data_IF_051194659427
#
_entry.id   IF_051194659427
#
_cell.length_a   1.000
_cell.length_b   1.000
_cell.length_c   1.000
_cell.angle_alpha   90.00
_cell.angle_beta   90.00
_cell.angle_gamma   90.00
#
_symmetry.space_group_name_H-M   'P 1'
#
loop_
_entity.id
_entity.type
_entity.pdbx_description
1 polymer ?
#
# COMPACT_ATOMS: atom_id res chain seq x y z
N UNK A 1 -83.26 7.69 36.38
CA UNK A 1 -82.11 8.85 36.30
C UNK A 1 -80.47 8.37 36.62
N UNK A 2 -79.86 7.61 35.44
CA UNK A 2 -78.66 7.07 35.29
C UNK A 2 -77.54 7.76 34.81
N UNK A 3 -76.78 8.73 34.97
CA UNK A 3 -75.76 9.36 34.18
C UNK A 3 -74.47 8.45 33.96
N UNK A 4 -74.16 7.91 32.95
CA UNK A 4 -73.54 7.30 32.33
C UNK A 4 -72.01 8.41 32.25
N UNK A 5 -70.91 8.61 32.46
CA UNK A 5 -69.40 9.35 32.28
C UNK A 5 -68.93 8.25 31.42
N UNK A 6 -68.46 9.14 30.61
CA UNK A 6 -67.43 8.42 29.22
C UNK A 6 -66.26 9.09 29.65
N UNK A 7 -65.01 8.66 30.07
CA UNK A 7 -64.28 8.67 29.97
C UNK A 7 -62.99 7.63 28.78
N UNK A 8 -62.94 9.24 27.69
CA UNK A 8 -62.20 9.50 26.58
C UNK A 8 -60.49 9.62 26.94
N UNK A 9 -59.88 8.35 26.96
CA UNK A 9 -58.46 7.91 26.88
C UNK A 9 -57.71 8.48 25.81
N UNK A 10 -57.64 10.05 25.58
CA UNK A 10 -56.30 10.19 24.96
C UNK A 10 -54.94 9.23 25.28
N UNK A 11 -54.38 8.52 23.98
CA UNK A 11 -53.33 7.53 23.69
C UNK A 11 -52.72 8.54 23.13
N UNK A 12 -51.99 9.59 24.21
CA UNK A 12 -50.40 10.13 23.40
C UNK A 12 -49.48 8.98 22.45
N UNK A 13 -49.60 8.82 21.50
CA UNK A 13 -48.71 8.27 20.67
C UNK A 13 -47.42 9.55 20.39
N UNK A 14 -46.07 8.58 21.53
CA UNK A 14 -44.89 9.92 21.72
C UNK A 14 -44.38 8.83 20.78
N UNK A 15 -43.91 9.49 19.46
CA UNK A 15 -43.20 9.14 18.57
C UNK A 15 -42.05 9.63 18.42
N UNK A 16 -41.00 8.78 19.02
CA UNK A 16 -39.60 8.80 18.95
C UNK A 16 -38.93 8.99 17.84
N UNK A 17 -38.83 10.88 17.94
CA UNK A 17 -38.16 10.91 16.67
C UNK A 17 -36.93 10.44 16.81
N UNK A 18 -36.40 9.46 16.52
CA UNK A 18 -34.84 9.17 15.77
C UNK A 18 -34.18 10.08 15.83
N UNK A 19 -33.34 10.96 16.07
CA UNK A 19 -32.90 12.10 15.85
C UNK A 19 -31.68 11.48 14.65
N UNK A 20 -31.54 11.05 13.48
CA UNK A 20 -30.83 10.72 13.10
C UNK A 20 -29.51 11.84 12.75
N UNK A 21 -28.27 11.97 13.47
CA UNK A 21 -27.76 13.01 13.67
C UNK A 21 -26.70 13.01 11.34
N UNK A 22 -27.52 14.17 10.93
CA UNK A 22 -26.75 14.04 9.75
C UNK A 22 -25.95 14.72 9.23
N UNK A 23 -24.67 13.95 8.90
CA UNK A 23 -23.12 14.06 8.96
C UNK A 23 -23.08 15.88 7.85
N UNK A 24 -22.48 16.06 8.78
CA UNK A 24 -21.89 17.59 8.35
C UNK A 24 -21.68 17.50 6.85
N UNK A 25 -21.65 17.92 5.93
CA UNK A 25 -21.24 18.15 4.36
C UNK A 25 -21.31 19.62 3.73
N UNK A 26 -20.52 19.83 2.75
CA UNK A 26 -20.69 21.33 1.95
C UNK A 26 -21.72 21.47 2.03
N UNK A 27 -22.34 23.34 1.58
CA UNK A 27 -23.25 23.55 0.99
C UNK A 27 -23.70 23.17 -0.43
N UNK A 28 -25.20 22.48 -0.65
CA UNK A 28 -25.64 22.04 -2.09
C UNK A 28 -24.86 20.55 -1.99
N UNK A 29 -24.44 20.11 -1.34
CA UNK A 29 -24.15 18.36 -1.79
C UNK A 29 -25.68 17.40 -1.94
N UNK A 30 -25.58 16.80 -2.64
CA UNK A 30 -27.26 16.14 -3.17
C UNK A 30 -26.69 14.46 -1.96
N UNK A 31 -27.28 14.16 -1.54
CA UNK A 31 -26.76 12.91 -1.28
C UNK A 31 -27.40 12.06 -1.11
N UNK A 32 -26.81 10.75 -1.56
CA UNK A 32 -27.91 9.59 -1.96
C UNK A 32 -28.61 9.26 -0.59
N UNK A 33 -29.65 8.31 -1.13
CA UNK A 33 -30.70 7.93 -0.30
C UNK A 33 -30.14 6.76 0.91
N UNK A 34 -29.33 5.75 0.00
CA UNK A 34 -28.28 5.05 1.16
C UNK A 34 -27.21 5.85 0.89
N UNK A 35 -26.42 5.93 2.50
CA UNK A 35 -25.14 6.20 2.41
C UNK A 35 -24.18 5.04 2.45
N UNK A 36 -23.98 4.33 1.13
CA UNK A 36 -23.85 3.26 1.10
C UNK A 36 -22.57 3.07 0.08
N UNK A 37 -21.13 2.72 0.46
CA UNK A 37 -20.09 2.40 -0.84
C UNK A 37 -19.98 0.80 -1.00
N UNK A 38 -19.80 0.37 -1.98
CA UNK A 38 -19.07 -0.67 -2.53
C UNK A 38 -18.56 -0.16 -3.24
N UNK A 39 -17.12 -0.82 -3.23
CA UNK A 39 -15.53 -0.40 -3.83
C UNK A 39 -14.91 -2.15 -3.71
N UNK A 40 -14.35 -2.21 -5.27
CA UNK A 40 -13.52 -3.30 -5.29
C UNK A 40 -12.29 -3.12 -4.51
N UNK A 41 -11.33 -3.81 -4.32
CA UNK A 41 -9.90 -4.32 -4.17
C UNK A 41 -9.47 -5.62 -4.81
N UNK A 42 -8.76 -5.40 -5.18
CA UNK A 42 -8.00 -6.25 -6.27
C UNK A 42 -7.78 -7.64 -5.52
N UNK A 43 -7.28 -7.89 -4.20
CA UNK A 43 -6.88 -8.95 -3.49
C UNK A 43 -7.51 -9.12 -1.96
N UNK A 44 -7.40 -10.06 -1.52
CA UNK A 44 -8.12 -9.73 -0.15
C UNK A 44 -6.77 -9.53 0.73
N UNK A 45 -6.65 -9.09 1.74
CA UNK A 45 -5.77 -8.07 2.51
C UNK A 45 -5.15 -9.38 3.42
N UNK A 46 -3.51 -9.30 2.80
CA UNK A 46 -3.16 -10.37 4.04
C UNK A 46 -3.12 -10.30 5.78
N UNK A 47 -3.06 -9.04 6.57
CA UNK A 47 -3.53 -8.65 7.36
C UNK A 47 -4.14 -7.18 7.92
N UNK A 48 -4.67 -7.25 8.61
CA UNK A 48 -5.23 -5.81 8.92
C UNK A 48 -4.76 -5.09 10.19
N UNK A 49 -3.32 -5.77 10.52
CA UNK A 49 -2.29 -5.58 11.23
C UNK A 49 -1.97 -4.37 10.87
N UNK A 50 -1.39 -2.74 11.39
CA UNK A 50 -0.79 -2.06 10.75
C UNK A 50 1.06 -2.45 10.86
N UNK A 51 1.51 -3.52 10.98
CA UNK A 51 2.45 -3.30 11.81
C UNK A 51 2.92 -4.90 10.69
N UNK A 52 1.82 -5.35 10.23
CA UNK A 52 2.32 -6.35 9.23
C UNK A 52 1.88 -6.21 7.88
N UNK A 53 0.74 -4.83 7.48
CA UNK A 53 0.79 -4.83 5.76
C UNK A 53 1.89 -4.74 5.33
N UNK A 54 1.47 -4.68 4.25
CA UNK A 54 2.71 -5.21 3.27
C UNK A 54 2.18 -4.67 1.60
N UNK A 55 0.71 -4.05 0.91
CA UNK A 55 0.39 -3.92 0.30
C UNK A 55 -0.73 -2.89 -0.11
N UNK A 56 -1.32 -2.20 -1.15
CA UNK A 56 -2.55 -1.73 -1.55
C UNK A 56 -3.58 -2.26 -1.01
N UNK A 57 -3.83 -3.67 -1.13
CA UNK A 57 -5.42 -4.19 -0.46
C UNK A 57 -5.33 -3.93 1.36
N UNK A 58 -4.45 -3.71 1.77
CA UNK A 58 -3.99 -3.98 3.09
C UNK A 58 -4.30 -2.26 3.58
N UNK A 59 -3.39 -1.78 2.88
CA UNK A 59 -3.58 -0.10 3.43
C UNK A 59 -4.90 0.45 2.53
N UNK A 60 -6.07 0.10 1.79
CA UNK A 60 -6.87 0.45 1.58
C UNK A 60 -8.12 0.87 2.76
N UNK A 61 -8.00 -0.50 2.96
CA UNK A 61 -8.79 -1.01 4.70
C UNK A 61 -8.53 -0.52 5.68
N UNK A 62 -7.18 -0.78 6.51
CA UNK A 62 -6.09 -0.25 7.45
C UNK A 62 -6.63 1.20 7.50
N UNK A 63 -6.29 2.04 6.39
CA UNK A 63 -6.99 3.72 6.30
C UNK A 63 -8.06 4.10 7.05
N UNK A 64 -9.36 3.24 6.47
CA UNK A 64 -10.74 3.27 7.49
C UNK A 64 -10.26 3.01 8.92
N UNK A 65 -9.90 2.00 9.32
CA UNK A 65 -9.76 1.43 10.75
C UNK A 65 -8.80 2.09 11.43
N UNK A 66 -7.89 2.76 10.98
CA UNK A 66 -6.89 3.30 12.06
C UNK A 66 -6.82 5.12 11.26
N UNK A 67 -6.13 5.72 12.36
CA UNK A 67 -5.96 7.09 12.16
C UNK A 67 -4.74 7.45 12.32
N UNK A 68 -3.62 7.80 11.91
CA UNK A 68 -1.87 7.82 12.50
C UNK A 68 -2.05 9.76 12.82
N UNK A 69 -0.81 10.06 13.52
CA UNK A 69 -0.52 11.63 13.86
C UNK A 69 -1.30 12.58 12.87
N UNK A 70 -1.18 12.15 11.89
CA UNK A 70 -1.26 13.25 10.63
C UNK A 70 -2.17 11.94 9.54
N UNK A 71 -2.61 12.99 8.61
CA UNK A 71 -3.54 12.26 7.21
C UNK A 71 -2.94 12.96 6.25
N UNK A 72 -3.73 12.55 4.88
CA UNK A 72 -3.29 13.21 3.80
C UNK A 72 -4.30 13.22 3.56
N UNK A 73 -5.29 14.90 2.68
CA UNK A 73 -6.08 14.77 1.88
C UNK A 73 -6.34 14.59 0.22
N UNK A 74 -7.15 14.58 -0.09
CA UNK A 74 -7.23 14.32 -1.62
C UNK A 74 -6.00 14.59 -2.75
N UNK A 75 -5.80 16.05 -2.43
CA UNK A 75 -4.47 16.40 -2.71
C UNK A 75 -3.38 15.95 -2.30
N UNK A 76 -2.89 14.81 -1.59
CA UNK A 76 -1.70 14.91 -0.83
C UNK A 76 -1.42 15.42 0.10
N UNK A 77 -1.64 16.59 0.59
CA UNK A 77 -1.33 17.53 1.47
C UNK A 77 -1.70 16.79 2.69
N UNK A 78 -0.48 17.15 3.49
CA UNK A 78 -0.64 16.43 5.06
C UNK A 78 -1.75 17.80 6.26
N UNK A 79 -2.55 16.76 6.66
CA UNK A 79 -3.69 17.83 7.19
C UNK A 79 -3.30 16.93 8.62
N UNK A 80 -4.24 17.64 9.69
CA UNK A 80 -4.42 16.83 11.51
C UNK A 80 -4.96 15.64 11.61
N UNK A 81 -4.57 14.80 11.85
CA UNK A 81 -5.01 13.54 12.69
C UNK A 81 -5.68 13.19 14.03
N UNK A 82 -4.59 12.54 14.58
CA UNK A 82 -4.83 12.43 16.04
C UNK A 82 -3.68 13.60 16.54
N UNK A 83 -2.93 14.19 15.95
CA UNK A 83 -2.24 15.47 16.14
C UNK A 83 -3.19 16.36 15.81
N UNK A 84 -3.05 17.72 16.68
CA UNK A 84 -3.38 18.93 16.35
C UNK A 84 -2.09 19.61 16.01
N UNK A 85 -0.89 19.91 16.29
CA UNK A 85 0.42 20.60 15.94
C UNK A 85 0.87 19.88 15.80
N UNK A 86 2.04 20.34 15.81
CA UNK A 86 3.52 19.85 15.40
C UNK A 86 4.68 21.04 15.18
N UNK A 87 5.74 20.67 16.17
CA UNK A 87 6.76 21.39 15.87
C UNK A 87 8.18 21.13 15.87
N UNK A 88 9.54 21.45 15.05
CA UNK A 88 10.66 21.59 15.75
C UNK A 88 11.62 22.54 15.43
N UNK A 89 12.57 22.72 15.76
CA UNK A 89 13.22 24.05 15.62
C UNK A 89 14.72 23.46 15.33
N UNK A 90 15.17 22.70 14.75
CA UNK A 90 16.57 21.93 14.56
C UNK A 90 15.52 20.61 13.57
N UNK A 91 14.82 20.65 13.19
CA UNK A 91 14.42 19.05 12.24
C UNK A 91 14.73 17.88 13.25
N UNK A 92 15.19 17.88 13.96
CA UNK A 92 15.81 16.56 14.74
C UNK A 92 14.82 16.18 15.99
N UNK A 93 14.68 17.10 16.41
CA UNK A 93 13.43 17.10 17.74
C UNK A 93 12.52 17.08 17.09
N UNK A 94 11.32 16.31 16.92
CA UNK A 94 9.68 16.70 16.73
C UNK A 94 9.11 16.37 18.03
N UNK A 95 8.43 17.10 18.57
CA UNK A 95 7.22 17.31 19.32
C UNK A 95 5.82 17.66 18.67
N UNK A 96 4.70 16.50 19.00
CA UNK A 96 3.34 16.35 18.26
C UNK A 96 2.37 16.52 19.53
N UNK A 97 1.62 17.46 19.39
CA UNK A 97 0.48 17.97 20.42
C UNK A 97 -0.89 17.08 20.02
N UNK A 98 -1.25 16.07 21.02
CA UNK A 98 -2.59 15.24 20.63
C UNK A 98 -3.82 15.93 21.15
N UNK A 99 -4.66 15.37 20.50
CA UNK A 99 -6.26 16.00 20.88
C UNK A 99 -6.22 14.96 21.75
N UNK A 100 -7.16 15.98 22.56
CA UNK A 100 -7.70 15.19 24.02
C UNK A 100 -8.49 14.45 23.75
N UNK A 101 -9.80 14.65 22.49
CA UNK A 101 -10.99 14.47 21.90
C UNK A 101 -10.72 12.78 20.97
N UNK A 102 -9.52 12.18 20.68
CA UNK A 102 -9.32 11.14 20.20
C UNK A 102 -9.83 9.72 21.21
N UNK A 103 -10.46 8.70 20.26
CA UNK A 103 -10.66 7.84 21.08
C UNK A 103 -10.53 6.92 19.92
N UNK A 104 -10.45 5.28 20.68
CA UNK A 104 -10.54 4.19 20.62
C UNK A 104 -12.07 3.66 20.04
N UNK A 105 -12.22 2.90 19.78
CA UNK A 105 -13.76 2.43 19.17
C UNK A 105 -14.19 2.20 20.23
N UNK A 106 -13.68 1.52 21.77
CA UNK A 106 -13.92 0.73 22.51
C UNK A 106 -14.67 2.19 23.66
N UNK A 107 -13.89 3.69 22.85
CA UNK A 107 -14.15 4.59 23.97
C UNK A 107 -13.79 5.43 24.78
N UNK A 108 -12.06 4.73 24.59
CA UNK A 108 -11.16 4.46 25.64
C UNK A 108 -10.59 5.77 24.86
N UNK A 109 -9.47 6.94 25.84
CA UNK A 109 -8.50 7.62 24.61
C UNK A 109 -7.29 7.22 24.24
N UNK A 110 -7.13 7.63 22.89
CA UNK A 110 -6.11 7.57 22.30
C UNK A 110 -4.62 8.73 23.22
N UNK A 111 -3.71 7.87 23.18
CA UNK A 111 -2.80 8.68 24.14
C UNK A 111 -1.68 8.82 23.69
N UNK A 112 -0.45 9.17 23.82
CA UNK A 112 1.09 9.30 23.62
C UNK A 112 1.87 8.19 23.44
N UNK A 113 1.15 7.38 24.70
CA UNK A 113 1.91 6.39 24.96
C UNK A 113 1.25 5.04 24.01
N UNK A 114 0.31 5.23 23.44
CA UNK A 114 -0.14 4.18 22.89
C UNK A 114 0.71 4.31 20.72
N UNK A 115 1.23 5.33 20.43
CA UNK A 115 2.25 5.76 19.74
C UNK A 115 3.58 5.09 20.27
N UNK A 116 4.16 5.38 21.17
CA UNK A 116 4.97 4.91 21.95
C UNK A 116 5.34 3.18 21.40
N UNK A 117 4.11 2.59 21.81
CA UNK A 117 3.67 1.06 21.76
C UNK A 117 3.78 1.00 20.93
N UNK A 118 3.15 1.65 19.81
CA UNK A 118 3.11 0.95 18.29
C UNK A 118 4.90 1.07 17.62
N UNK A 119 5.13 2.30 17.73
CA UNK A 119 6.32 2.31 16.98
C UNK A 119 7.47 1.50 17.39
N UNK A 120 7.56 1.46 18.70
CA UNK A 120 8.69 -0.01 19.51
C UNK A 120 7.99 -1.17 18.94
N UNK A 121 7.03 -1.78 18.59
CA UNK A 121 6.44 -2.44 18.12
C UNK A 121 6.40 -2.45 16.78
N UNK A 122 6.73 -1.87 15.64
CA UNK A 122 6.88 -1.72 14.81
C UNK A 122 8.41 -2.22 14.14
N UNK A 123 9.70 -1.91 15.01
CA UNK A 123 11.11 -1.72 14.97
C UNK A 123 11.30 -3.08 15.98
N UNK A 124 10.50 -3.58 17.12
CA UNK A 124 10.70 -4.98 17.55
C UNK A 124 10.82 -6.47 16.68
N UNK A 125 12.22 -7.25 16.47
CA UNK A 125 12.26 -8.20 15.58
C UNK A 125 11.56 -8.99 16.45
N UNK A 126 11.03 -9.37 17.30
CA UNK A 126 9.76 -10.52 17.42
C UNK A 126 8.18 -10.30 16.91
N UNK A 127 8.31 -8.64 16.52
CA UNK A 127 7.29 -8.26 15.56
C UNK A 127 7.18 -9.05 13.96
N UNK A 128 8.31 -9.04 13.69
CA UNK A 128 8.61 -9.55 12.16
C UNK A 128 7.96 -8.68 10.88
N UNK A 129 7.79 -7.98 11.40
CA UNK A 129 7.29 -6.30 11.04
C UNK A 129 8.15 -6.29 9.11
N UNK A 130 7.18 -6.52 8.08
CA UNK A 130 8.07 -6.20 7.07
C UNK A 130 7.82 -4.72 6.61
N UNK A 131 7.72 -3.80 7.33
CA UNK A 131 8.17 -2.77 7.28
C UNK A 131 8.54 -1.70 8.74
N UNK A 132 9.43 -2.67 9.32
CA UNK A 132 9.93 -1.93 10.09
C UNK A 132 11.44 -1.28 9.48
N UNK A 133 12.18 -1.46 8.71
CA UNK A 133 13.10 -0.36 7.82
C UNK A 133 12.15 1.05 8.00
N UNK A 134 10.78 1.37 7.78
CA UNK A 134 10.44 2.71 7.34
C UNK A 134 10.87 3.59 8.73
N UNK A 135 10.71 3.07 9.67
CA UNK A 135 11.44 3.66 11.22
C UNK A 135 12.80 4.39 10.98
N UNK A 136 13.32 3.20 10.06
CA UNK A 136 15.29 3.49 10.08
C UNK A 136 15.57 4.59 8.93
N UNK A 137 14.56 4.40 8.08
CA UNK A 137 14.32 5.59 6.71
C UNK A 137 13.89 6.32 7.12
N UNK A 138 12.84 7.19 8.35
CA UNK A 138 12.24 8.00 9.07
C UNK A 138 13.70 8.47 10.26
N UNK A 139 14.40 8.18 10.06
CA UNK A 139 15.99 8.41 10.77
C UNK A 139 15.38 8.43 12.22
N UNK A 140 14.57 7.69 12.88
CA UNK A 140 14.10 7.54 14.19
C UNK A 140 15.30 7.06 14.79
N UNK A 141 15.61 7.95 15.94
CA UNK A 141 17.22 7.21 16.81
C UNK A 141 16.84 5.79 17.68
N UNK A 142 18.03 4.79 17.16
CA UNK A 142 18.27 4.02 17.59
C UNK A 142 16.96 2.71 16.59
N UNK A 143 16.35 3.24 15.76
CA UNK A 143 15.45 1.94 14.71
C UNK A 143 16.16 1.15 14.09
N UNK A 144 16.86 1.34 13.51
CA UNK A 144 18.27 0.38 12.42
C UNK A 144 18.77 -0.69 13.97
N UNK A 145 19.38 -0.07 14.85
CA UNK A 145 20.19 -0.95 15.83
C UNK A 145 19.21 -1.63 16.90
N UNK A 146 17.97 -1.17 16.73
CA UNK A 146 16.75 -2.23 17.25
C UNK A 146 16.51 -3.43 16.52
N UNK A 147 15.99 -2.91 14.92
CA UNK A 147 15.62 -4.12 14.03
C UNK A 147 17.14 -5.15 13.38
N UNK A 148 18.20 -4.51 14.06
CA UNK A 148 19.60 -5.29 14.04
C UNK A 148 19.54 -5.94 15.16
N UNK A 149 19.22 -6.17 16.56
CA UNK A 149 19.00 -6.83 17.57
C UNK A 149 19.88 -6.46 18.57
N UNK A 150 20.67 -5.37 18.01
CA UNK A 150 21.57 -4.57 18.95
C UNK A 150 21.18 -3.89 19.93
N UNK A 151 19.74 -3.22 19.83
CA UNK A 151 19.15 -2.53 20.92
C UNK A 151 17.74 -3.24 21.55
N UNK A 152 17.24 -2.88 22.31
CA UNK A 152 15.49 -3.21 22.61
C UNK A 152 15.04 -2.25 22.36
N UNK A 153 13.72 -2.27 22.27
CA UNK A 153 12.26 -1.57 21.71
C UNK A 153 12.27 -0.06 22.54
N UNK A 154 12.67 -0.34 23.68
CA UNK A 154 11.73 0.94 24.68
C UNK A 154 13.35 1.89 24.40
N UNK A 155 14.48 1.34 23.39
CA UNK A 155 15.58 2.62 23.42
C UNK A 155 15.26 3.52 22.14
N UNK A 156 13.67 3.02 21.76
CA UNK A 156 13.52 3.90 20.08
C UNK A 156 13.47 5.22 20.95
N UNK A 157 13.84 5.93 19.75
CA UNK A 157 13.55 7.60 19.51
C UNK A 157 12.49 8.11 19.88
N UNK A 158 11.64 7.59 20.67
CA UNK A 158 10.22 8.14 20.79
C UNK A 158 9.50 7.76 22.11
N UNK A 159 9.18 9.14 22.85
CA UNK A 159 8.90 9.34 24.30
C UNK A 159 7.22 10.22 24.56
N UNK A 160 6.43 9.36 24.91
CA UNK A 160 5.48 9.91 25.92
C UNK A 160 5.84 11.37 26.66
N UNK A 161 5.55 12.24 26.65
CA UNK A 161 6.16 13.66 27.85
C UNK A 161 4.99 13.39 28.52
N UNK A 162 3.58 13.48 28.08
CA UNK A 162 2.40 13.11 29.07
C UNK A 162 1.43 12.32 27.95
N UNK A 163 0.02 12.42 28.76
CA UNK A 163 -1.18 12.04 27.76
C UNK A 163 -1.11 12.71 26.07
N UNK A 164 -0.80 13.68 26.12
CA UNK A 164 -0.77 14.19 24.53
C UNK A 164 0.10 14.93 24.11
N UNK A 165 1.56 14.82 24.83
CA UNK A 165 2.53 15.27 23.94
C UNK A 165 3.68 14.12 23.74
N UNK A 166 3.54 13.89 22.30
CA UNK A 166 4.58 12.80 21.76
C UNK A 166 6.05 13.65 21.26
N UNK A 167 7.00 12.95 22.09
CA UNK A 167 8.13 13.77 21.34
C UNK A 167 9.00 12.91 20.71
N UNK A 168 9.80 12.86 19.27
CA UNK A 168 10.35 11.94 18.55
C UNK A 168 11.89 12.66 18.10
N UNK A 169 13.27 11.66 18.60
CA UNK A 169 13.94 12.38 18.36
C UNK A 169 14.78 11.46 17.29
N UNK A 170 15.21 11.97 15.83
CA UNK A 170 15.96 11.77 15.04
C UNK A 170 17.37 11.72 14.63
N UNK A 171 17.96 10.42 14.23
CA UNK A 171 19.97 10.87 14.31
C UNK A 171 20.33 11.84 13.17
N UNK A 172 19.44 12.26 12.63
CA UNK A 172 19.58 13.71 11.83
C UNK A 172 18.21 14.61 11.79
N UNK A 173 18.55 15.98 11.35
CA UNK A 173 17.65 17.24 10.94
C UNK A 173 16.71 16.36 9.49
N UNK A 174 15.41 16.08 9.61
CA UNK A 174 14.69 15.28 8.48
C UNK A 174 12.95 16.69 8.46
N UNK A 175 13.77 17.48 7.56
CA UNK A 175 12.62 18.92 7.60
C UNK A 175 11.51 18.08 7.12
N UNK A 176 11.28 16.95 5.98
CA UNK A 176 9.89 16.17 5.90
C UNK A 176 9.24 15.19 7.08
N UNK A 177 10.01 15.24 7.57
CA UNK A 177 9.71 14.07 8.47
C UNK A 177 8.05 13.54 9.13
N UNK A 178 7.38 15.12 9.12
CA UNK A 178 5.70 14.91 9.34
C UNK A 178 5.58 14.46 8.05
N UNK A 179 5.81 14.83 6.69
CA UNK A 179 5.20 13.73 5.83
C UNK A 179 5.36 12.50 6.20
N UNK A 180 6.24 11.83 6.62
CA UNK A 180 6.42 10.31 6.58
C UNK A 180 5.59 9.61 7.70
N UNK A 181 5.18 10.11 8.84
CA UNK A 181 4.27 10.29 9.64
C UNK A 181 2.93 9.72 9.40
N UNK A 182 2.23 9.91 8.03
CA UNK A 182 1.11 9.98 7.62
C UNK A 182 0.91 7.88 7.24
N UNK A 183 2.12 7.54 6.81
CA UNK A 183 2.66 6.15 6.44
C UNK A 183 2.17 5.66 7.46
N UNK A 184 1.24 4.19 7.26
CA UNK A 184 0.05 3.48 7.80
C UNK A 184 0.95 2.41 8.64
N UNK A 185 2.78 2.37 8.41
CA UNK A 185 3.16 1.83 9.27
C UNK A 185 3.28 2.90 10.79
N UNK A 186 3.05 4.03 10.92
CA UNK A 186 3.45 4.52 12.05
C UNK A 186 1.62 4.81 12.63
N UNK A 187 0.53 4.25 12.22
CA UNK A 187 -0.33 4.31 12.41
C UNK A 187 -0.36 3.23 14.43
N UNK A 188 -0.90 4.06 15.46
CA UNK A 188 -1.38 3.41 16.79
C UNK A 188 -2.33 2.02 16.93
N UNK A 189 -1.87 1.01 17.61
CA UNK A 189 -2.81 0.52 17.75
C UNK A 189 -2.62 -0.10 19.43
N UNK A 190 -3.85 -0.02 19.51
CA UNK A 190 -3.96 -0.14 21.25
C UNK A 190 -3.57 -1.52 21.92
N UNK A 191 -2.80 -1.39 22.62
CA UNK A 191 -1.60 -2.60 23.10
C UNK A 191 -2.64 -3.84 23.89
N UNK A 192 -3.74 -3.07 24.49
CA UNK A 192 -5.10 -4.69 25.12
C UNK A 192 -5.30 -5.04 24.39
N UNK A 193 -5.78 -4.00 23.38
CA UNK A 193 -6.47 -5.25 21.91
C UNK A 193 -5.45 -6.36 21.68
N UNK A 194 -4.12 -6.07 20.62
CA UNK A 194 -3.24 -6.30 20.48
C UNK A 194 -2.59 -7.60 21.42
N UNK A 195 -3.16 -8.02 22.58
CA UNK A 195 -2.25 -8.59 23.32
C UNK A 195 -3.34 -9.22 23.81
N UNK A 196 -4.65 -9.16 23.92
CA UNK A 196 -5.50 -9.71 23.98
C UNK A 196 -5.81 -11.60 23.13
N UNK A 197 -5.26 -11.34 22.28
CA UNK A 197 -5.95 -12.62 21.55
C UNK A 197 -4.35 -12.32 20.07
N UNK A 198 -4.12 -13.48 19.50
CA UNK A 198 -3.56 -13.68 17.87
C UNK A 198 -4.63 -13.03 16.81
N UNK A 199 -6.07 -13.50 17.60
CA UNK A 199 -6.93 -12.47 16.29
C UNK A 199 -7.35 -11.51 16.90
N UNK A 200 -6.79 -10.47 17.08
CA UNK A 200 -6.91 -9.23 17.78
C UNK A 200 -7.52 -8.70 16.63
N UNK A 201 -7.35 -8.76 15.42
CA UNK A 201 -7.50 -7.92 14.18
C UNK A 201 -8.75 -8.88 13.63
N UNK A 202 -10.12 -9.65 13.88
CA UNK A 202 -10.90 -10.03 13.10
C UNK A 202 -12.03 -9.56 13.48
N UNK A 203 -13.09 -9.37 13.24
CA UNK A 203 -14.62 -8.76 13.12
C UNK A 203 -14.84 -8.69 14.56
N UNK A 204 -15.59 -7.50 15.44
CA UNK A 204 -15.68 -7.53 16.89
C UNK A 204 -14.43 -7.91 17.99
N UNK A 205 -13.10 -8.01 17.08
CA UNK A 205 -12.19 -7.99 18.01
C UNK A 205 -11.63 -6.54 18.11
N UNK A 206 -11.66 -5.99 16.47
CA UNK A 206 -10.62 -5.37 16.19
C UNK A 206 -10.71 -3.73 17.03
N UNK A 207 -10.27 -3.23 17.44
CA UNK A 207 -10.47 -1.91 18.22
C UNK A 207 -9.37 -0.67 17.40
N UNK A 208 -9.73 0.00 16.14
CA UNK A 208 -9.03 0.67 15.79
C UNK A 208 -9.38 2.37 16.14
N UNK A 209 -8.95 3.37 15.70
CA UNK A 209 -9.00 4.46 16.14
C UNK A 209 -9.29 5.66 14.92
N UNK A 210 -9.80 4.63 13.69
CA UNK A 210 -10.42 5.31 12.65
C UNK A 210 -11.68 5.93 12.66
N UNK A 211 -12.17 6.46 11.46
CA UNK A 211 -13.42 6.87 11.52
C UNK A 211 -14.60 5.51 11.24
N UNK A 212 -14.01 3.98 10.93
CA UNK A 212 -15.21 2.84 10.52
C UNK A 212 -14.67 1.80 11.84
N UNK A 213 -15.06 1.12 12.07
CA UNK A 213 -15.20 -0.30 12.61
C UNK A 213 -15.24 -1.55 11.78
N UNK A 214 -14.62 -2.45 12.02
CA UNK A 214 -14.56 -3.69 11.38
C UNK A 214 -15.94 -4.28 11.31
N UNK A 215 -16.99 -4.66 10.81
CA UNK A 215 -18.09 -5.40 10.70
C UNK A 215 -18.18 -6.54 10.54
N UNK A 216 -17.93 -6.84 9.20
CA UNK A 216 -17.90 -8.63 8.97
C UNK A 216 -16.85 -8.42 8.53
N UNK A 217 -16.25 -9.84 7.78
CA UNK A 217 -15.18 -10.23 7.09
C UNK A 217 -15.61 -11.97 6.67
N UNK A 218 -15.68 -12.25 5.59
CA UNK A 218 -15.71 -13.04 5.05
C UNK A 218 -14.67 -13.26 3.61
N UNK A 219 -13.69 -13.77 4.37
CA UNK A 219 -12.13 -14.15 3.30
C UNK A 219 -12.57 -14.49 1.80
N UNK A 220 -12.01 -13.43 0.61
CA UNK A 220 -12.06 -13.76 -0.12
C UNK A 220 -13.70 -13.39 -0.88
N UNK A 221 -14.64 -12.70 -0.35
CA UNK A 221 -15.78 -12.40 -0.46
C UNK A 221 -16.23 -11.15 -0.01
N UNK A 222 -15.96 -10.75 0.90
CA UNK A 222 -16.30 -8.97 1.34
C UNK A 222 -15.51 -8.88 2.80
N UNK A 223 -15.22 -7.66 2.78
CA UNK A 223 -14.89 -6.85 4.58
C UNK A 223 -16.10 -5.42 4.21
N UNK A 224 -16.95 -5.72 5.26
CA UNK A 224 -18.04 -4.35 5.73
C UNK A 224 -17.58 -3.90 6.84
N UNK A 225 -17.25 -2.45 6.89
CA UNK A 225 -16.72 -1.14 7.51
C UNK A 225 -18.13 -0.81 8.17
N UNK A 226 -18.04 0.14 9.32
CA UNK A 226 -19.65 1.00 9.55
C UNK A 226 -18.89 2.15 10.52
N UNK A 227 -19.36 2.94 10.65
CA UNK A 227 -19.01 4.38 11.45
C UNK A 227 -18.52 3.66 12.52
N UNK A 228 -17.34 4.60 13.16
CA UNK A 228 -16.70 4.47 14.57
C UNK A 228 -17.66 5.58 15.05
N UNK A 229 -18.32 5.46 16.04
CA UNK A 229 -19.43 6.54 16.81
C UNK A 229 -18.50 7.21 18.06
N UNK A 230 -17.26 6.64 18.32
CA UNK A 230 -16.45 7.57 19.00
C UNK A 230 -14.59 7.90 18.38
N UNK A 231 -15.31 7.91 17.10
CA UNK A 231 -14.12 8.85 16.07
C UNK A 231 -14.77 10.09 16.21
N UNK A 232 -13.12 11.21 16.42
CA UNK A 232 -13.19 12.16 17.00
C UNK A 232 -13.71 13.42 16.14
N UNK A 233 -13.95 13.00 14.49
CA UNK A 233 -14.86 13.52 13.35
C UNK A 233 -15.90 12.71 13.17
N UNK A 234 -16.56 11.71 13.56
CA UNK A 234 -17.53 10.94 13.48
C UNK A 234 -18.76 12.27 12.70
N UNK A 235 -18.65 13.25 13.07
CA UNK A 235 -19.62 14.19 12.51
C UNK A 235 -19.82 14.25 11.57
N UNK A 236 -18.43 14.26 10.64
CA UNK A 236 -18.17 14.09 9.15
C UNK A 236 -18.17 13.06 8.39
N UNK A 237 -18.62 11.69 9.02
CA UNK A 237 -18.97 10.35 8.36
C UNK A 237 -19.80 10.38 7.85
N UNK A 238 -20.22 10.77 6.51
CA UNK A 238 -21.20 10.72 5.46
C UNK A 238 -21.46 9.00 5.40
N UNK A 239 -20.71 8.50 5.03
CA UNK A 239 -21.35 6.88 4.62
C UNK A 239 -21.66 5.86 5.92
N UNK A 240 -22.55 5.62 5.79
CA UNK A 240 -22.62 4.71 7.26
C UNK A 240 -22.32 3.11 6.76
N UNK A 241 -21.92 3.06 5.74
CA UNK A 241 -21.22 1.25 5.38
C UNK A 241 -19.98 1.66 4.17
N UNK A 242 -19.01 0.99 4.27
CA UNK A 242 -18.57 0.76 2.75
C UNK A 242 -18.17 -0.75 3.17
N UNK A 243 -18.40 -1.43 1.84
CA UNK A 243 -18.13 -2.50 1.68
C UNK A 243 -16.75 -2.76 1.02
N UNK A 244 -15.89 -3.50 0.90
CA UNK A 244 -14.65 -3.56 0.16
C UNK A 244 -15.14 -5.45 -0.54
N UNK A 245 -14.88 -5.13 -2.00
CA UNK A 245 -14.71 -6.43 -2.44
C UNK A 245 -13.60 -7.38 -2.96
N UNK A 246 -12.76 -7.97 -2.63
CA UNK A 246 -11.39 -8.64 -2.83
C UNK A 246 -12.03 -9.48 -4.60
N UNK A 247 -11.57 -8.92 -5.27
CA UNK A 247 -11.87 -9.60 -6.71
C UNK A 247 -10.31 -9.25 -7.47
N UNK A 248 -9.78 -10.26 -7.76
CA UNK A 248 -8.60 -10.50 -8.34
C UNK A 248 -8.66 -10.48 -10.03
N UNK A 249 -10.37 -10.42 -10.64
CA UNK A 249 -10.13 -10.72 -11.88
C UNK A 249 -10.67 -9.09 -12.28
N UNK A 250 -9.62 -8.45 -12.95
CA UNK A 250 -10.62 -7.46 -13.29
C UNK A 250 -11.66 -7.38 -14.20
N UNK A 251 -12.00 -8.12 -15.04
CA UNK A 251 -13.15 -8.28 -15.78
C UNK A 251 -14.17 -8.66 -14.93
N UNK A 252 -14.61 -9.17 -14.25
CA UNK A 252 -15.20 -9.60 -13.11
C UNK A 252 -15.96 -8.22 -12.34
N UNK A 253 -14.99 -7.70 -11.91
CA UNK A 253 -15.31 -6.58 -11.27
C UNK A 253 -15.76 -5.15 -12.16
N UNK A 254 -15.25 -4.96 -13.53
CA UNK A 254 -15.84 -4.17 -14.50
C UNK A 254 -17.68 -4.59 -15.02
N UNK A 255 -18.00 -5.94 -14.89
CA UNK A 255 -18.88 -6.19 -14.84
C UNK A 255 -19.95 -5.92 -14.50
N UNK A 256 -19.61 -5.69 -12.95
CA UNK A 256 -20.24 -5.72 -11.36
C UNK A 256 -20.31 -4.22 -11.56
N UNK A 257 -19.76 -3.56 -11.85
CA UNK A 257 -19.63 -2.35 -11.99
C UNK A 257 -20.36 -1.41 -13.17
N UNK A 258 -20.55 -2.54 -14.20
CA UNK A 258 -21.03 -1.85 -15.42
C UNK A 258 -23.00 -2.05 -15.07
N UNK A 259 -23.29 -3.32 -14.05
CA UNK A 259 -24.28 -3.47 -13.43
C UNK A 259 -25.07 -2.96 -12.37
N UNK A 260 -23.93 -1.75 -11.75
CA UNK A 260 -24.46 -1.21 -10.55
C UNK A 260 -24.11 -2.00 -9.47
N UNK A 261 -23.87 -3.19 -9.14
CA UNK A 261 -23.07 -3.93 -8.10
C UNK A 261 -21.98 -3.53 -7.30
N UNK A 262 -21.13 -2.45 -7.96
CA UNK A 262 -19.90 -1.76 -7.59
C UNK A 262 -19.63 -0.45 -7.91
N UNK A 263 -19.85 0.42 -6.69
CA UNK A 263 -19.52 2.02 -7.01
C UNK A 263 -18.06 2.72 -7.47
N UNK A 264 -16.77 1.57 -7.03
CA UNK A 264 -15.56 2.08 -7.51
C UNK A 264 -14.84 1.09 -7.82
N UNK A 265 -14.46 1.02 -9.14
CA UNK A 265 -13.09 0.26 -9.17
C UNK A 265 -12.03 0.25 -8.88
N UNK A 266 -10.89 -0.56 -8.35
CA UNK A 266 -9.33 -0.08 -8.47
C UNK A 266 -9.09 -0.29 -10.36
N UNK A 267 -9.33 -0.99 -10.38
CA UNK A 267 -8.58 -1.35 -11.90
C UNK A 267 -10.01 -1.99 -12.75
N UNK A 268 -9.25 -1.73 -14.23
CA UNK A 268 -10.16 -2.49 -15.28
C UNK A 268 -9.25 -3.08 -16.51
N UNK A 269 -9.81 -4.50 -16.68
CA UNK A 269 -9.02 -4.88 -17.98
C UNK A 269 -8.56 -4.00 -19.12
N UNK A 270 -7.15 -3.98 -19.41
CA UNK A 270 -6.81 -2.85 -20.10
C UNK A 270 -6.69 -2.91 -21.96
N UNK A 271 -7.30 -3.79 -22.31
CA UNK A 271 -7.96 -4.03 -23.62
C UNK A 271 -9.17 -3.59 -23.39
N UNK A 272 -10.18 -3.21 -22.12
CA UNK A 272 -10.96 -2.89 -22.14
C UNK A 272 -11.61 -0.75 -22.37
N UNK A 273 -9.97 -0.62 -22.13
CA UNK A 273 -10.08 0.83 -21.96
C UNK A 273 -10.94 1.77 -22.87
N UNK A 274 -10.08 1.60 -24.10
CA UNK A 274 -11.20 2.57 -24.81
C UNK A 274 -12.28 2.33 -25.48
N UNK A 275 -12.77 1.17 -25.06
CA UNK A 275 -14.28 0.96 -25.15
C UNK A 275 -15.01 1.45 -23.84
N UNK A 276 -14.63 1.40 -22.97
CA UNK A 276 -14.91 1.98 -21.33
C UNK A 276 -15.31 3.66 -21.58
N UNK A 277 -13.57 4.16 -21.97
CA UNK A 277 -14.20 5.74 -22.56
C UNK A 277 -15.01 6.16 -22.87
N UNK A 278 -15.54 5.15 -24.55
CA UNK A 278 -16.80 5.32 -24.86
C UNK A 278 -17.73 5.31 -24.51
N UNK A 279 -17.89 4.39 -23.75
CA UNK A 279 -19.56 3.88 -23.06
C UNK A 279 -19.75 4.51 -21.64
N UNK A 280 -18.71 4.59 -20.93
CA UNK A 280 -19.02 5.55 -19.84
C UNK A 280 -18.26 6.74 -19.82
N UNK A 281 -18.31 7.73 -20.50
CA UNK A 281 -17.56 9.06 -20.19
C UNK A 281 -17.35 9.63 -19.14
N UNK A 282 -16.35 9.78 -18.84
CA UNK A 282 -15.75 10.60 -17.53
C UNK A 282 -16.34 9.95 -16.33
N UNK A 283 -16.25 8.58 -16.09
CA UNK A 283 -16.30 7.12 -15.00
C UNK A 283 -14.66 6.75 -15.31
N UNK A 284 -13.86 6.78 -16.56
CA UNK A 284 -12.53 6.42 -16.52
C UNK A 284 -11.46 7.32 -15.87
N UNK A 285 -11.01 7.12 -15.20
CA UNK A 285 -9.68 7.81 -14.47
C UNK A 285 -8.56 6.97 -14.99
N UNK A 286 -7.20 7.44 -15.54
CA UNK A 286 -5.89 7.24 -15.49
C UNK A 286 -5.52 8.15 -14.89
N UNK A 287 -5.06 8.32 -13.55
CA UNK A 287 -4.08 9.75 -12.84
C UNK A 287 -2.54 9.12 -13.01
N UNK A 288 -1.67 10.22 -13.24
CA UNK A 288 -0.63 9.96 -12.92
C UNK A 288 -0.28 9.07 -11.74
N UNK A 289 0.77 8.10 -11.49
CA UNK A 289 0.82 7.63 -10.21
C UNK A 289 2.67 7.26 -10.07
N UNK A 290 3.31 7.66 -8.81
CA UNK A 290 4.41 7.86 -8.52
C UNK A 290 4.82 6.53 -7.81
N UNK A 291 5.26 5.72 -8.83
CA UNK A 291 5.02 4.19 -9.03
C UNK A 291 5.67 3.89 -10.25
N UNK A 292 6.97 2.32 -9.74
CA UNK A 292 7.22 1.79 -11.19
C UNK A 292 6.69 0.89 -10.89
N UNK A 293 6.13 -0.02 -12.17
CA UNK A 293 5.99 -1.34 -12.41
C UNK A 293 7.42 -2.59 -12.83
N UNK A 294 7.62 -3.49 -12.07
CA UNK A 294 8.89 -4.18 -12.64
C UNK A 294 9.08 -5.56 -12.23
N UNK A 295 10.09 -6.63 -12.59
CA UNK A 295 10.27 -7.91 -12.25
C UNK A 295 11.30 -7.85 -11.70
N UNK A 296 11.34 -8.39 -10.78
CA UNK A 296 12.58 -8.78 -10.32
C UNK A 296 13.32 -9.81 -10.26
N UNK A 297 14.60 -10.26 -10.45
CA UNK A 297 15.46 -11.68 -10.93
C UNK A 297 15.84 -11.97 -9.54
N UNK A 298 15.78 -12.88 -8.81
CA UNK A 298 16.82 -13.65 -7.81
C UNK A 298 17.89 -13.50 -7.88
N UNK A 299 18.94 -12.74 -7.47
CA UNK A 299 20.41 -12.29 -7.99
C UNK A 299 21.56 -13.15 -7.21
N UNK A 300 20.49 -13.68 -6.08
CA UNK A 300 21.74 -15.08 -4.97
C UNK A 300 21.37 -16.48 -5.75
N UNK A 301 20.58 -16.99 -5.94
CA UNK A 301 20.42 -18.22 -6.66
C UNK A 301 19.90 -18.72 -8.35
N UNK A 302 19.94 -19.78 -8.45
CA UNK A 302 19.13 -19.94 -10.00
C UNK A 302 20.00 -19.26 -11.27
N UNK A 303 19.70 -19.80 -12.58
CA UNK A 303 20.15 -18.74 -13.45
C UNK A 303 19.81 -17.11 -13.86
N UNK A 304 18.82 -16.48 -12.92
CA UNK A 304 19.08 -14.88 -12.55
C UNK A 304 20.45 -14.56 -11.83
N UNK A 305 21.15 -15.49 -10.52
CA UNK A 305 22.06 -15.23 -10.23
C UNK A 305 23.69 -14.44 -10.77
N UNK A 306 23.30 -14.94 -12.20
CA UNK A 306 24.32 -14.12 -13.43
C UNK A 306 23.86 -12.72 -14.15
N UNK A 307 24.54 -12.15 -13.69
CA UNK A 307 24.28 -10.93 -14.26
C UNK A 307 23.78 -10.52 -15.55
N UNK A 308 24.71 -11.25 -16.52
CA UNK A 308 25.11 -11.69 -18.21
C UNK A 308 23.30 -11.83 -18.06
N UNK A 309 22.75 -13.10 -17.84
CA UNK A 309 21.48 -13.41 -17.70
C UNK A 309 20.36 -12.35 -17.47
N UNK A 310 20.26 -11.59 -16.22
CA UNK A 310 19.57 -10.51 -16.12
C UNK A 310 19.88 -9.36 -16.94
N UNK A 311 20.73 -8.88 -17.48
CA UNK A 311 20.85 -7.84 -18.52
C UNK A 311 20.34 -8.53 -19.79
N UNK A 312 20.49 -9.69 -20.52
CA UNK A 312 19.83 -10.25 -21.74
C UNK A 312 18.21 -10.39 -21.54
N UNK A 313 17.90 -10.73 -20.34
CA UNK A 313 16.23 -10.72 -19.90
C UNK A 313 15.76 -9.09 -20.17
N UNK A 314 16.29 -8.37 -19.30
CA UNK A 314 15.36 -6.95 -19.74
C UNK A 314 16.41 -6.28 -20.90
N UNK A 315 16.92 -6.39 -21.64
CA UNK A 315 17.09 -5.59 -22.58
C UNK A 315 16.26 -5.80 -23.96
N UNK A 316 15.37 -7.22 -24.01
CA UNK A 316 14.64 -7.92 -24.75
C UNK A 316 13.54 -7.47 -24.57
N UNK A 317 13.18 -6.75 -23.38
CA UNK A 317 11.56 -6.28 -22.93
C UNK A 317 11.70 -4.93 -24.36
N UNK A 318 11.03 -5.20 -24.98
CA UNK A 318 10.54 -4.07 -25.56
C UNK A 318 9.51 -2.77 -24.96
N UNK A 319 10.20 -2.28 -24.13
CA UNK A 319 9.14 -1.40 -23.10
C UNK A 319 8.10 -0.49 -23.84
N UNK A 320 8.40 -0.12 -25.23
CA UNK A 320 7.85 0.94 -25.29
C UNK A 320 6.33 -0.31 -26.46
N UNK A 321 6.54 -1.00 -27.02
CA UNK A 321 5.77 -2.17 -27.79
C UNK A 321 5.00 -2.49 -25.86
N UNK A 322 5.30 -2.98 -25.28
CA UNK A 322 4.70 -2.72 -23.81
C UNK A 322 3.95 -1.83 -23.89
N UNK A 323 4.33 -0.67 -23.62
CA UNK A 323 3.34 0.66 -22.77
C UNK A 323 2.07 0.61 -23.92
N UNK A 324 2.80 0.80 -25.09
CA UNK A 324 1.50 1.57 -26.25
C UNK A 324 0.85 0.58 -26.94
N UNK A 325 1.05 -0.78 -27.30
CA UNK A 325 -0.06 -2.12 -28.03
C UNK A 325 -0.07 -2.89 -26.75
N UNK A 326 0.53 -3.17 -25.91
CA UNK A 326 -0.03 -4.42 -25.00
C UNK A 326 -1.09 -3.62 -23.62
N UNK A 327 -0.49 -2.83 -23.35
CA UNK A 327 -1.37 -1.73 -21.74
C UNK A 327 -2.09 -0.27 -22.54
N UNK A 328 -1.59 0.43 -23.22
CA UNK A 328 -2.45 1.27 -24.03
C UNK A 328 -3.27 2.18 -22.94
N UNK A 329 -3.21 2.29 -21.52
CA UNK A 329 -3.89 3.15 -20.78
C UNK A 329 -2.45 4.52 -20.36
N UNK A 330 -1.70 4.97 -20.72
CA UNK A 330 -0.89 6.08 -20.47
C UNK A 330 0.60 5.82 -20.03
N UNK A 331 0.76 4.34 -19.16
CA UNK A 331 1.81 4.19 -18.56
C UNK A 331 3.25 4.75 -19.53
N UNK A 332 4.20 4.97 -19.20
CA UNK A 332 5.34 5.28 -19.64
C UNK A 332 6.59 4.11 -19.79
N UNK A 333 7.37 4.14 -20.88
CA UNK A 333 8.43 3.32 -20.49
C UNK A 333 9.21 3.34 -19.97
N UNK A 334 9.80 2.81 -18.57
CA UNK A 334 10.53 2.71 -17.62
C UNK A 334 12.08 2.29 -18.17
N UNK A 335 13.17 3.12 -18.17
CA UNK A 335 14.54 2.69 -18.37
C UNK A 335 15.32 3.35 -17.23
N UNK A 336 14.88 3.66 -15.84
CA UNK A 336 15.20 4.17 -14.46
C UNK A 336 14.44 3.17 -13.54
N UNK A 337 14.73 2.70 -12.74
CA UNK A 337 13.81 2.25 -11.38
C UNK A 337 12.78 3.50 -10.39
N UNK A 338 13.65 4.76 -10.15
CA UNK A 338 12.90 5.70 -9.76
C UNK A 338 11.74 6.48 -11.21
N UNK A 339 10.91 6.98 -11.19
CA UNK A 339 10.21 7.37 -12.15
C UNK A 339 10.38 8.82 -12.13
N UNK A 340 10.34 9.43 -13.60
CA UNK A 340 10.46 10.57 -13.71
C UNK A 340 9.87 11.66 -13.27
N UNK A 341 8.37 11.44 -12.78
CA UNK A 341 6.95 12.25 -12.05
C UNK A 341 8.14 12.74 -10.72
N UNK A 342 9.43 11.76 -9.97
CA UNK A 342 9.83 12.06 -8.67
C UNK A 342 10.27 13.72 -8.53
N UNK A 343 9.83 14.06 -7.36
CA UNK A 343 10.70 15.40 -7.22
C UNK A 343 12.05 15.54 -6.65
N UNK A 344 12.54 16.36 -7.46
CA UNK A 344 13.84 16.71 -7.63
C UNK A 344 14.75 15.64 -8.14
N UNK A 345 14.13 14.85 -8.90
CA UNK A 345 14.66 13.81 -9.82
C UNK A 345 15.60 14.49 -11.25
N UNK A 346 15.71 13.83 -11.97
CA UNK A 346 16.51 14.44 -13.34
C UNK A 346 17.29 13.23 -13.61
N UNK A 347 16.63 11.73 -14.55
CA UNK A 347 17.34 10.69 -14.63
C UNK A 347 18.36 11.54 -15.93
N UNK A 348 19.64 10.47 -15.62
CA UNK A 348 20.71 10.79 -16.57
C UNK A 348 20.13 9.79 -17.98
N UNK A 349 19.99 9.61 -19.23
CA UNK A 349 19.73 9.08 -20.22
C UNK A 349 20.74 7.32 -19.95
N UNK A 350 19.42 6.76 -20.40
CA UNK A 350 19.74 4.86 -20.29
C UNK A 350 20.67 4.74 -21.74
N UNK A 351 21.90 4.40 -21.32
CA UNK A 351 22.41 3.79 -22.77
C UNK A 351 21.24 3.42 -23.92
N UNK A 352 20.93 2.47 -23.42
CA UNK A 352 20.21 1.34 -23.12
C UNK A 352 18.44 2.62 -23.89
N UNK A 353 18.15 3.12 -23.57
CA UNK A 353 17.29 4.14 -24.21
C UNK A 353 17.33 4.47 -25.64
N UNK A 354 18.79 4.88 -25.99
CA UNK A 354 18.62 5.40 -27.08
C UNK A 354 19.26 4.50 -28.43
N UNK A 355 19.52 3.00 -27.78
CA UNK A 355 19.52 1.67 -28.78
C UNK A 355 18.22 1.33 -29.38
N UNK A 356 17.98 0.65 -30.59
CA UNK A 356 16.81 0.21 -31.50
C UNK A 356 16.79 -1.12 -30.61
N UNK A 357 15.14 -1.57 -30.20
CA UNK A 357 15.19 -2.64 -29.98
C UNK A 357 15.74 -3.90 -30.59
N UNK A 358 16.31 -4.03 -32.19
CA UNK A 358 17.51 -4.97 -32.66
C UNK A 358 18.55 -4.94 -32.14
N UNK A 359 19.01 -3.79 -31.98
CA UNK A 359 20.46 -4.00 -31.34
C UNK A 359 20.49 -4.27 -29.38
N UNK A 360 19.61 -3.73 -29.03
CA UNK A 360 19.06 -4.48 -28.08
C UNK A 360 18.93 -6.02 -27.91
N UNK A 361 18.29 -6.83 -28.49
CA UNK A 361 18.04 -8.24 -29.24
C UNK A 361 19.62 -8.91 -29.49
N UNK A 362 20.55 -7.97 -30.47
CA UNK A 362 21.51 -8.59 -30.76
C UNK A 362 22.81 -8.63 -29.70
N UNK A 363 22.43 -7.74 -28.61
CA UNK A 363 23.34 -7.28 -27.44
C UNK A 363 23.09 -9.03 -26.59
N UNK A 364 22.25 -8.89 -26.19
CA UNK A 364 21.50 -9.84 -25.32
C UNK A 364 21.74 -11.09 -25.69
N UNK A 365 21.69 -11.96 -26.97
CA UNK A 365 21.73 -12.93 -27.08
C UNK A 365 23.31 -13.21 -27.11
N UNK A 366 24.33 -12.69 -27.29
CA UNK A 366 25.29 -12.17 -26.87
C UNK A 366 25.91 -12.80 -25.56
N UNK A 367 25.13 -12.22 -24.44
CA UNK A 367 25.07 -11.98 -23.22
C UNK A 367 24.59 -13.49 -22.67
N UNK A 368 23.82 -13.86 -23.15
CA UNK A 368 22.86 -15.06 -22.96
C UNK A 368 24.05 -16.10 -23.47
N UNK A 369 24.15 -16.32 -24.48
CA UNK A 369 25.34 -17.10 -25.10
C UNK A 369 27.04 -17.01 -24.30
N UNK A 370 27.65 -16.24 -23.83
CA UNK A 370 28.61 -15.70 -23.10
C UNK A 370 27.92 -16.18 -21.51
N UNK A 371 27.06 -16.38 -21.63
CA UNK A 371 26.19 -16.71 -19.93
C UNK A 371 26.10 -18.72 -19.66
N UNK A 372 26.49 -19.35 -20.95
CA UNK A 372 26.53 -20.53 -21.55
C UNK A 372 24.88 -21.24 -21.92
N UNK A 373 24.18 -19.95 -22.26
CA UNK A 373 22.91 -20.85 -22.57
C UNK A 373 22.41 -20.28 -24.04
N UNK A 374 21.80 -20.73 -24.94
CA UNK A 374 21.49 -20.96 -26.89
C UNK A 374 20.59 -22.06 -26.89
N UNK A 375 20.56 -22.57 -28.06
CA UNK A 375 19.86 -23.48 -28.88
C UNK A 375 20.09 -24.84 -28.18
N UNK A 376 20.78 -25.51 -28.21
CA UNK A 376 21.55 -26.76 -27.69
C UNK A 376 21.24 -26.53 -25.88
N UNK A 377 21.63 -25.50 -25.12
CA UNK A 377 21.16 -25.28 -23.74
C UNK A 377 19.78 -24.01 -23.38
N UNK A 378 18.87 -24.34 -23.80
CA UNK A 378 17.84 -22.97 -23.53
C UNK A 378 17.78 -22.89 -22.09
N UNK A 379 17.50 -21.48 -21.69
CA UNK A 379 17.71 -20.96 -20.33
C UNK A 379 15.96 -21.29 -20.03
N UNK A 380 15.59 -22.26 -18.42
CA UNK A 380 14.41 -22.27 -18.29
C UNK A 380 13.93 -21.79 -17.05
N UNK A 381 13.31 -20.53 -16.56
CA UNK A 381 12.60 -19.82 -15.57
C UNK A 381 11.57 -20.04 -15.30
N UNK A 382 11.03 -19.83 -14.05
CA UNK A 382 9.76 -19.32 -13.90
C UNK A 382 9.70 -18.04 -13.57
N UNK A 383 8.47 -17.60 -14.10
CA UNK A 383 7.82 -15.90 -13.99
C UNK A 383 6.71 -15.88 -13.01
N UNK A 384 7.02 -15.18 -11.67
CA UNK A 384 5.68 -15.72 -10.67
C UNK A 384 5.19 -13.95 -10.68
N UNK A 385 3.85 -13.99 -10.38
CA UNK A 385 2.76 -12.96 -10.45
C UNK A 385 1.78 -13.40 -9.64
N UNK A 386 1.22 -12.31 -8.34
CA UNK A 386 0.28 -12.46 -7.63
C UNK A 386 -1.57 -12.38 -9.15
N UNK A 387 -2.33 -13.19 -8.90
CA UNK A 387 -3.63 -13.75 -9.50
C UNK A 387 -3.92 -12.27 -10.30
N UNK A 388 -4.15 -11.54 -11.55
CA UNK A 388 -4.44 -10.53 -11.75
C UNK A 388 -4.54 -10.79 -13.43
N UNK A 389 -5.77 -10.27 -14.07
CA UNK A 389 -5.72 -11.08 -15.86
C UNK A 389 -4.61 -10.11 -16.27
N UNK A 390 -4.54 -8.41 -15.81
CA UNK A 390 -3.74 -7.77 -16.19
C UNK A 390 -1.82 -8.12 -16.11
N UNK A 391 -1.65 -8.53 -15.07
CA UNK A 391 -0.51 -9.53 -14.66
C UNK A 391 -0.37 -10.42 -15.48
N UNK A 392 -1.28 -11.10 -16.20
CA UNK A 392 -1.10 -12.52 -16.74
C UNK A 392 -0.52 -11.67 -18.21
N UNK A 393 -1.74 -11.08 -18.66
CA UNK A 393 -1.44 -10.41 -19.99
C UNK A 393 0.32 -9.77 -20.19
N UNK A 394 0.37 -8.89 -19.35
CA UNK A 394 2.11 -8.60 -19.23
C UNK A 394 3.16 -9.66 -19.10
N UNK A 395 2.58 -11.14 -18.66
CA UNK A 395 3.97 -12.02 -18.31
C UNK A 395 3.60 -12.51 -19.35
N UNK A 396 2.79 -13.15 -20.56
CA UNK A 396 2.50 -13.28 -21.38
C UNK A 396 3.63 -13.09 -22.38
N UNK A 397 3.35 -11.68 -22.83
CA UNK A 397 3.72 -10.81 -23.52
C UNK A 397 5.28 -10.40 -23.32
N UNK A 398 5.81 -10.59 -22.41
CA UNK A 398 7.38 -10.93 -21.75
C UNK A 398 7.51 -12.01 -21.96
N UNK A 399 7.16 -13.22 -21.67
CA UNK A 399 7.48 -14.40 -21.71
C UNK A 399 7.59 -14.98 -23.44
N UNK A 400 6.82 -14.28 -24.49
CA UNK A 400 6.83 -14.29 -25.93
C UNK A 400 7.91 -13.49 -26.13
N UNK A 401 8.72 -12.23 -25.95
CA UNK A 401 9.41 -11.63 -26.30
C UNK A 401 10.80 -12.41 -26.18
N UNK A 402 10.86 -13.08 -24.75
CA UNK A 402 11.87 -13.50 -24.38
C UNK A 402 12.03 -15.35 -24.90
N UNK A 403 11.12 -15.82 -25.15
CA UNK A 403 11.09 -16.77 -26.38
C UNK A 403 11.28 -16.70 -27.58
N UNK A 404 10.69 -15.55 -28.39
CA UNK A 404 11.73 -15.01 -29.69
C UNK A 404 12.43 -14.82 -29.93
N UNK A 405 13.20 -13.79 -29.09
CA UNK A 405 14.56 -12.83 -29.43
C UNK A 405 15.64 -14.29 -28.68
N UNK A 406 15.71 -14.78 -27.45
CA UNK A 406 16.61 -15.47 -26.62
C UNK A 406 16.23 -16.91 -26.98
N UNK A 407 15.18 -17.33 -27.33
CA UNK A 407 14.73 -19.14 -26.83
C UNK A 407 14.55 -19.48 -25.78
N UNK A 408 14.35 -18.75 -24.56
CA UNK A 408 13.82 -18.83 -23.31
C UNK A 408 13.16 -19.78 -23.08
N UNK A 409 12.87 -20.68 -22.76
CA UNK A 409 11.52 -21.18 -22.07
C UNK A 409 11.18 -20.68 -20.57
N UNK A 410 9.92 -20.08 -20.21
CA UNK A 410 9.49 -19.58 -19.54
C UNK A 410 7.99 -20.36 -18.63
N UNK A 411 8.00 -20.85 -17.55
CA UNK A 411 6.98 -21.30 -16.87
C UNK A 411 6.20 -19.81 -16.14
N UNK A 412 4.81 -19.92 -16.70
CA UNK A 412 4.24 -18.66 -15.79
C UNK A 412 3.29 -19.45 -14.48
N UNK A 413 3.60 -18.56 -13.67
CA UNK A 413 2.84 -19.00 -12.38
C UNK A 413 2.51 -18.02 -11.66
N UNK A 414 1.07 -18.25 -11.33
CA UNK A 414 0.13 -17.09 -10.29
C UNK A 414 0.27 -17.43 -9.30
N UNK A 415 -0.40 -17.02 -8.12
CA UNK A 415 -0.76 -17.22 -6.76
C UNK A 415 -1.30 -16.21 -6.08
N UNK A 416 -2.18 -16.34 -5.70
CA UNK A 416 -2.92 -15.44 -4.53
C UNK A 416 -2.39 -14.61 -3.45
N UNK A 417 -2.66 -13.94 -3.16
CA UNK A 417 -2.24 -12.55 -2.78
C UNK A 417 -0.81 -12.99 -1.43
N UNK A 418 -1.61 -13.67 -0.55
CA UNK A 418 -0.64 -13.83 0.87
C UNK A 418 0.37 -14.70 0.26
N UNK A 419 -0.15 -16.28 -0.76
CA UNK A 419 0.52 -16.88 -0.92
C UNK A 419 2.09 -16.30 -1.86
N UNK A 420 1.23 -15.62 -2.59
CA UNK A 420 2.72 -14.51 -3.36
C UNK A 420 3.27 -14.18 -2.40
N UNK A 421 2.96 -13.33 -1.38
CA UNK A 421 3.65 -12.33 -0.29
C UNK A 421 4.99 -13.25 0.14
N UNK A 422 4.08 -14.61 0.68
CA UNK A 422 5.32 -15.38 1.22
C UNK A 422 6.34 -15.93 0.35
N UNK A 423 5.70 -16.55 -1.09
CA UNK A 423 7.28 -16.70 -1.51
C UNK A 423 8.25 -15.50 -2.33
N UNK A 424 7.64 -14.25 -2.23
CA UNK A 424 8.35 -12.96 -2.25
C UNK A 424 9.59 -13.39 -1.14
N UNK A 425 8.98 -12.84 -0.16
CA UNK A 425 9.59 -12.88 1.12
C UNK A 425 10.76 -14.15 1.64
N UNK A 426 10.34 -15.10 1.02
CA UNK A 426 11.06 -15.96 1.33
C UNK A 426 12.39 -16.66 0.20
N UNK A 427 12.46 -15.71 -1.07
CA UNK A 427 12.63 -15.78 -2.81
C UNK A 427 12.50 -16.95 -3.43
N UNK A 428 11.31 -17.83 -3.19
CA UNK A 428 10.97 -18.73 -4.02
C UNK A 428 10.14 -18.34 -5.45
N UNK A 429 11.55 -18.09 -5.95
CA UNK A 429 11.28 -17.85 -7.60
C UNK A 429 12.56 -17.15 -8.32
N UNK A 430 12.92 -17.84 -9.33
CA UNK A 430 13.66 -16.77 -10.37
C UNK A 430 13.12 -15.39 -10.83
N UNK A 431 12.19 -15.69 -10.85
CA UNK A 431 11.31 -14.27 -11.79
C UNK A 431 10.35 -13.40 -10.88
N UNK A 432 10.18 -12.37 -10.39
CA UNK A 432 8.99 -12.34 -9.68
C UNK A 432 8.38 -10.82 -10.22
N UNK A 433 7.03 -10.93 -10.72
CA UNK A 433 6.35 -9.55 -10.79
C UNK A 433 6.33 -8.30 -9.38
N UNK A 434 6.78 -7.22 -9.57
CA UNK A 434 6.20 -5.98 -8.36
C UNK A 434 6.19 -5.40 -8.87
N UNK A 435 5.61 -3.83 -8.35
CA UNK A 435 5.75 -2.49 -7.90
C UNK A 435 6.03 -2.22 -6.74
N UNK A 436 6.21 -0.92 -7.22
CA UNK A 436 6.43 0.33 -5.96
C UNK A 436 5.80 1.55 -5.90
N UNK A 437 5.42 1.71 -4.86
CA UNK A 437 4.68 2.77 -5.14
C UNK A 437 5.04 3.96 -4.26
N UNK A 438 5.86 5.07 -4.91
CA UNK A 438 6.73 5.83 -3.28
C UNK A 438 5.74 5.70 -2.25
N UNK A 439 6.40 6.11 -1.47
CA UNK A 439 5.67 6.16 0.29
C UNK A 439 5.84 7.88 0.42
N UNK A 440 6.82 8.26 -0.36
CA UNK A 440 6.88 9.84 -0.49
C UNK A 440 7.52 10.55 -1.68
N UNK A 441 7.58 11.66 -2.13
CA UNK A 441 8.10 12.08 -2.95
C UNK A 441 9.16 12.87 -3.00
N UNK A 442 9.75 11.44 -3.23
CA UNK A 442 11.48 12.07 -3.31
C UNK A 442 12.31 10.49 -3.11
N UNK A 443 13.28 10.84 -4.42
CA UNK A 443 14.16 9.11 -5.09
C UNK A 443 14.66 8.47 -3.89
N UNK A 444 14.96 8.64 -2.86
CA UNK A 444 15.16 7.61 -1.87
C UNK A 444 13.95 6.62 -1.76
N UNK A 445 12.87 6.65 -1.95
CA UNK A 445 12.08 5.86 -1.73
C UNK A 445 11.86 4.76 -2.76
N UNK A 446 12.74 5.20 -3.89
CA UNK A 446 12.87 3.65 -4.48
C UNK A 446 13.83 3.47 -4.50
N UNK A 447 15.71 4.15 -4.42
CA UNK A 447 16.63 4.02 -4.20
C UNK A 447 16.99 2.74 -2.99
N UNK A 448 16.26 3.18 -1.80
CA UNK A 448 16.47 2.15 -0.57
C UNK A 448 16.21 1.06 -0.93
N UNK A 449 14.80 0.60 -1.78
CA UNK A 449 14.85 -0.65 -1.85
C UNK A 449 15.71 -1.73 -2.64
N UNK A 450 17.13 -1.11 -3.06
CA UNK A 450 18.38 -1.67 -3.81
C UNK A 450 19.06 -1.68 -2.59
N UNK A 451 19.33 -1.57 -1.36
CA UNK A 451 20.68 -1.67 -0.44
C UNK A 451 20.36 -2.95 0.13
N UNK A 452 21.78 -3.28 0.35
CA UNK A 452 21.30 -4.99 0.58
C UNK A 452 21.04 -5.49 2.10
N UNK A 453 20.76 -4.30 2.99
CA UNK A 453 19.79 -4.65 4.19
C UNK A 453 18.53 -4.49 4.41
N UNK A 454 17.91 -3.62 3.67
CA UNK A 454 16.80 -3.46 2.80
C UNK A 454 15.68 -4.99 2.93
N UNK A 455 14.38 -4.55 3.90
CA UNK A 455 13.65 -5.82 4.04
C UNK A 455 13.03 -5.94 2.98
N UNK A 456 12.46 -5.05 2.07
CA UNK A 456 11.96 -5.01 0.79
C UNK A 456 12.43 -4.80 -0.52
N UNK A 457 13.80 -5.61 -0.51
CA UNK A 457 15.13 -5.68 -1.82
C UNK A 457 13.93 -6.91 -1.92
N UNK A 458 13.14 -7.24 -2.57
CA UNK A 458 12.96 -8.20 -3.66
C UNK A 458 14.00 -9.15 -4.20
N UNK A 459 14.72 -8.50 -4.69
CA UNK A 459 15.92 -9.10 -5.79
C UNK A 459 17.19 -9.90 -4.85
N UNK A 460 16.91 -9.66 -3.72
CA UNK A 460 18.31 -9.34 -2.52
C UNK A 460 19.45 -9.07 -3.49
N UNK A 461 19.93 -8.11 -4.03
CA UNK A 461 20.60 -6.81 -4.57
C UNK A 461 21.61 -6.92 -3.65
N UNK A 462 22.60 -7.53 -3.64
CA UNK A 462 23.79 -7.17 -2.79
C UNK A 462 24.93 -6.59 -2.82
N UNK A 463 24.84 -4.80 -2.83
CA UNK A 463 26.86 -4.37 -3.09
C UNK A 463 26.53 -3.37 -2.47
N UNK A 464 27.53 -3.42 -1.86
CA UNK A 464 28.14 -2.64 -1.03
C UNK A 464 29.15 -1.27 -1.32
N UNK A 465 28.88 -1.15 -2.51
CA UNK A 465 29.29 0.15 -3.23
C UNK A 465 27.97 1.21 -3.42
N UNK A 466 27.17 0.54 -3.69
CA UNK A 466 25.69 1.20 -3.78
C UNK A 466 25.32 1.44 -2.72
N UNK A 467 25.79 0.40 -1.33
CA UNK A 467 25.03 1.16 -0.36
C UNK A 467 25.64 2.09 0.05
N UNK A 468 27.18 2.11 0.18
CA UNK A 468 28.00 3.29 0.44
C UNK A 468 27.41 4.35 0.20
N UNK A 469 27.35 4.75 -1.03
CA UNK A 469 27.05 5.76 -1.94
C UNK A 469 25.83 6.78 -1.52
N UNK A 470 24.74 5.62 -1.19
CA UNK A 470 23.38 6.05 -1.14
C UNK A 470 23.26 6.57 0.28
N UNK A 471 24.39 6.16 0.52
CA UNK A 471 24.62 6.47 3.05
C UNK A 471 25.03 7.71 2.61
N UNK A 472 25.63 8.50 1.79
CA UNK A 472 26.92 9.60 1.58
C UNK A 472 25.54 10.46 1.19
N UNK A 473 24.62 10.19 0.55
CA UNK A 473 23.18 10.72 -0.23
C UNK A 473 22.62 11.73 0.38
#
# INVERSE_FOLDING_TARGET
MKHSVSVTCCALLISSISLSYAAEVPSGTVLAEKQELVRHIKDEPASLDPAKAVGLPEIQVIRDLFEGLVNQNEKGEIVPGVATQWKSNDNRIWTFTLRDNAKWADGTPVTAQDFVYSWQRLVDPKTLSPFAWFAALAGINNAQAIIDGKATPDQLGVTAVDAHTLKIQLDKPLPWFVNLTANFAFFPVQKANVESSKEWTKPGKLIGNGAYVLKERVVNEKLVVVPNTHYWDNAKTVLQKVTFLPINQESAATKRYLAGDIDITESFPKNMYQKLLKDIPGQVYTPPQLGTYYYAFNTQKGPTADQRVRLALSMTIDRRLMTEKVLGTGEKPAWHFTPDVTAGFTPEPSPFEQMSQEELNAQAKTLLSAAGYGPQKPLKLTLLYNTSENHQKIAIAVASMWKKNLGVDVKLQNQEWKTYIDSRNTGNFDVIRASWVGDYNEPSTFLTLLTSTHSGNISRFNNPAYDKVLAQA
#
